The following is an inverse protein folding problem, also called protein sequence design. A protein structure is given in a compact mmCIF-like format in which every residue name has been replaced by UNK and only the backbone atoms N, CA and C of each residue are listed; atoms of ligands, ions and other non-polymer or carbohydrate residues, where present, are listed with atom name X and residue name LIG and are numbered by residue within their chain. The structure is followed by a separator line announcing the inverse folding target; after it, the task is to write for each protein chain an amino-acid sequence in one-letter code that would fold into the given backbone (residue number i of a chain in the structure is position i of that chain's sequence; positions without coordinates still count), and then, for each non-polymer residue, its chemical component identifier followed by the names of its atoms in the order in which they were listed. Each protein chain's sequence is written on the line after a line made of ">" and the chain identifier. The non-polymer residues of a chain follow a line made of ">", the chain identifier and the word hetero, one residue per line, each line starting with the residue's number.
data_IF_249781877076
#
_entry.id   IF_249781877076
#
_cell.length_a   1.000
_cell.length_b   1.000
_cell.length_c   1.000
_cell.angle_alpha   90.00
_cell.angle_beta   90.00
_cell.angle_gamma   90.00
#
_symmetry.space_group_name_H-M   'P 1'
#
loop_
_entity.id
_entity.type
_entity.pdbx_description
1 polymer ?
#
# COMPACT_ATOMS: atom_id res chain seq x y z
N UNK A 1 -14.74 0.47 10.43
CA UNK A 1 -14.98 0.59 8.65
C UNK A 1 -13.03 0.37 8.73
N UNK A 2 -12.24 0.55 9.22
CA UNK A 2 -11.52 -0.01 9.33
C UNK A 2 -11.15 -1.89 9.46
N UNK A 3 -11.87 -2.19 10.03
CA UNK A 3 -11.78 -4.05 10.38
C UNK A 3 -12.32 -4.89 9.05
N UNK A 4 -13.20 -4.03 8.36
CA UNK A 4 -13.49 -4.45 6.74
C UNK A 4 -12.18 -4.81 6.35
N UNK A 5 -11.49 -3.95 5.63
CA UNK A 5 -10.43 -3.68 4.82
C UNK A 5 -9.27 -4.89 5.41
N UNK A 6 -8.99 -4.66 6.72
CA UNK A 6 -7.95 -5.45 7.37
C UNK A 6 -8.44 -7.22 7.52
N UNK A 7 -9.61 -7.01 7.78
CA UNK A 7 -9.81 -8.51 7.43
C UNK A 7 -10.01 -9.36 6.30
N UNK A 8 -10.37 -8.67 5.39
CA UNK A 8 -10.09 -8.87 3.81
C UNK A 8 -8.97 -9.04 3.09
N UNK A 9 -7.55 -8.05 3.15
CA UNK A 9 -7.07 -8.56 3.28
C UNK A 9 -6.23 -9.62 4.09
N UNK A 10 -5.94 -9.76 5.07
CA UNK A 10 -5.54 -10.60 5.86
C UNK A 10 -6.41 -12.10 5.37
N UNK A 11 -7.30 -11.94 4.89
CA UNK A 11 -8.06 -13.04 4.99
C UNK A 11 -7.07 -14.12 3.47
N UNK A 12 -6.60 -13.20 2.49
CA UNK A 12 -6.35 -13.94 1.22
C UNK A 12 -5.45 -12.34 0.89
N UNK A 13 -4.00 -11.69 1.04
CA UNK A 13 -3.35 -11.30 0.39
C UNK A 13 -2.90 -11.12 -0.72
N UNK A 14 -2.79 -12.11 -1.54
CA UNK A 14 -2.24 -12.24 -2.77
C UNK A 14 -3.39 -12.86 -3.44
N UNK A 15 -4.63 -12.39 -3.24
CA UNK A 15 -6.04 -12.80 -4.25
C UNK A 15 -5.47 -11.56 -5.17
N UNK A 16 -6.54 -12.66 -6.67
CA UNK A 16 -6.14 -11.72 -8.10
C UNK A 16 -6.51 -10.70 -8.20
N UNK A 17 -7.57 -9.98 -7.04
CA UNK A 17 -8.74 -8.58 -7.68
C UNK A 17 -7.33 -7.43 -6.50
N UNK A 18 -6.40 -8.09 -5.61
CA UNK A 18 -5.44 -7.08 -5.46
C UNK A 18 -4.37 -6.46 -5.90
N UNK A 19 -4.02 -7.78 -7.00
CA UNK A 19 -2.63 -7.94 -7.98
C UNK A 19 -2.83 -6.88 -8.84
N UNK A 20 -1.40 -5.98 -8.82
CA UNK A 20 -1.09 -4.98 -10.31
C UNK A 20 -0.09 -5.15 -11.00
N UNK A 21 0.00 -4.69 -11.89
CA UNK A 21 0.84 -5.49 -12.85
C UNK A 21 2.40 -4.50 -13.49
N UNK A 22 3.11 -5.02 -14.22
CA UNK A 22 4.31 -3.75 -14.57
C UNK A 22 4.99 -3.48 -13.38
N UNK A 23 5.46 -2.11 -13.28
CA UNK A 23 6.47 -1.72 -12.27
C UNK A 23 5.74 -1.78 -11.19
N UNK A 24 4.51 -1.86 -10.53
CA UNK A 24 3.54 -1.65 -9.35
C UNK A 24 3.28 -3.74 -8.95
N UNK A 25 3.90 -4.63 -10.01
CA UNK A 25 3.78 -6.19 -9.69
C UNK A 25 3.62 -6.33 -7.89
N UNK A 26 4.74 -6.19 -7.39
CA UNK A 26 4.69 -6.10 -6.02
C UNK A 26 3.75 -5.65 -4.67
N UNK A 27 2.83 -4.92 -5.18
CA UNK A 27 1.73 -4.18 -4.44
C UNK A 27 0.74 -4.37 -4.88
N UNK A 28 -0.05 -4.74 -3.51
CA UNK A 28 -1.55 -4.83 -4.04
C UNK A 28 -2.59 -3.90 -3.86
N UNK A 29 -3.78 -3.69 -4.54
CA UNK A 29 -4.43 -2.49 -4.09
C UNK A 29 -6.06 -2.67 -3.62
N UNK A 30 -6.56 -2.32 -2.77
CA UNK A 30 -7.81 -2.26 -2.02
C UNK A 30 -8.93 -1.16 -3.21
N UNK A 31 -10.07 -1.73 -3.43
CA UNK A 31 -11.24 -0.84 -4.14
C UNK A 31 -12.81 -1.43 -3.65
N UNK A 32 -13.40 -0.51 -3.45
CA UNK A 32 -14.98 -0.96 -3.45
C UNK A 32 -15.11 -2.09 -1.97
N UNK A 33 -14.00 -2.46 -1.41
CA UNK A 33 -14.26 -3.23 -0.09
C UNK A 33 -14.47 -2.13 1.13
N UNK A 34 -15.27 -1.61 1.74
CA UNK A 34 -15.00 -0.67 2.86
C UNK A 34 -14.75 1.01 2.25
N UNK A 35 -13.99 0.79 1.14
CA UNK A 35 -13.53 2.31 0.56
C UNK A 35 -14.35 2.86 -0.12
N UNK A 36 -14.61 3.89 -0.35
CA UNK A 36 -15.47 4.74 -0.97
C UNK A 36 -15.25 5.04 -2.56
N UNK A 37 -16.01 4.64 -3.28
CA UNK A 37 -15.66 4.13 -4.67
C UNK A 37 -14.29 4.62 -5.37
N UNK A 38 -14.60 6.06 -4.98
CA UNK A 38 -12.99 6.71 -5.40
C UNK A 38 -12.22 6.69 -5.18
N UNK A 39 -11.73 6.04 -3.95
CA UNK A 39 -10.31 5.88 -2.74
C UNK A 39 -9.91 4.37 -3.27
N UNK A 40 -8.45 4.87 -3.51
CA UNK A 40 -7.82 3.03 -3.57
C UNK A 40 -6.61 3.33 -2.08
N UNK A 41 -6.67 2.20 -2.08
CA UNK A 41 -5.81 2.08 -0.85
C UNK A 41 -4.70 0.83 -1.44
N UNK A 42 -3.31 1.09 -1.59
CA UNK A 42 -2.04 0.73 -1.65
C UNK A 42 -1.09 0.26 -0.73
N UNK A 43 -0.51 -1.06 -0.44
CA UNK A 43 -0.18 -2.09 0.00
C UNK A 43 0.54 -3.00 -0.44
N UNK A 44 1.71 -3.60 0.69
CA UNK A 44 2.69 -4.26 0.04
C UNK A 44 2.57 -5.45 0.83
N UNK A 45 2.46 -7.03 0.60
CA UNK A 45 3.02 -8.35 1.92
C UNK A 45 4.23 -8.60 1.51
N UNK A 46 5.15 -8.66 2.70
CA UNK A 46 6.22 -9.53 2.89
C UNK A 46 6.15 -10.86 3.51
N UNK A 47 6.18 -11.77 3.01
CA UNK A 47 5.93 -12.92 2.82
C UNK A 47 7.46 -13.64 3.19
N UNK A 48 8.10 -13.68 4.28
CA UNK A 48 9.75 -14.23 5.32
C UNK A 48 8.94 -15.12 5.39
N UNK A 49 10.11 -16.31 5.22
CA UNK A 49 10.18 -17.49 6.42
C UNK A 49 10.01 -16.69 8.17
N UNK A 50 10.96 -15.86 8.18
CA UNK A 50 10.93 -15.57 9.47
C UNK A 50 9.69 -14.34 9.73
N UNK A 51 9.03 -13.59 9.05
CA UNK A 51 8.13 -12.83 9.03
C UNK A 51 6.88 -12.86 7.87
N UNK A 52 5.79 -12.88 8.46
CA UNK A 52 4.54 -12.25 7.57
C UNK A 52 4.10 -10.81 7.81
N UNK A 53 4.25 -9.61 6.89
CA UNK A 53 3.67 -8.34 7.58
C UNK A 53 3.25 -7.75 6.12
N UNK A 54 1.85 -7.30 6.44
CA UNK A 54 1.24 -6.23 5.72
C UNK A 54 1.34 -5.10 5.92
N UNK A 55 1.79 -4.10 5.21
CA UNK A 55 2.08 -2.88 4.98
C UNK A 55 1.07 -2.22 4.42
N UNK A 56 0.64 -1.10 5.10
CA UNK A 56 -0.17 -0.06 4.01
C UNK A 56 1.00 0.87 3.97
N UNK A 57 1.00 1.18 2.84
CA UNK A 57 1.63 2.20 1.93
C UNK A 57 0.78 3.67 2.07
N UNK A 58 -0.52 3.75 1.28
CA UNK A 58 -0.38 4.77 0.95
C UNK A 58 -2.19 4.74 0.76
N UNK A 59 -2.87 5.75 0.78
CA UNK A 59 -4.33 6.14 0.44
C UNK A 59 -4.70 6.92 -0.76
N UNK A 60 -4.59 6.71 -1.71
CA UNK A 60 -4.95 7.46 -3.11
C UNK A 60 -6.61 7.80 -3.04
N UNK A 61 -6.43 9.53 -3.17
CA UNK A 61 -7.81 9.95 -3.57
C UNK A 61 -7.81 11.06 -4.76
N UNK A 62 -8.85 11.20 -5.54
CA UNK A 62 -8.74 11.91 -6.86
C UNK A 62 -8.65 13.44 -6.14
N UNK A 63 -7.98 14.01 -7.10
CA UNK A 63 -7.36 15.49 -6.55
C UNK A 63 -8.57 16.66 -6.91
N UNK A 64 -9.51 16.56 -8.03
CA UNK A 64 -9.90 17.19 -8.39
C UNK A 64 -11.57 16.04 -8.81
N UNK A 65 -12.78 16.07 -8.94
CA UNK A 65 -14.20 15.58 -9.62
C UNK A 65 -13.70 15.15 -10.96
N UNK A 66 -14.00 14.11 -11.12
CA UNK A 66 -13.90 13.62 -12.27
C UNK A 66 -12.48 13.18 -13.31
N UNK A 67 -11.55 13.25 -11.94
CA UNK A 67 -10.11 12.90 -12.97
C UNK A 67 -9.85 11.43 -12.05
N UNK A 68 -9.96 10.89 -13.17
CA UNK A 68 -10.29 8.86 -12.70
C UNK A 68 -8.41 8.43 -12.68
N UNK A 69 -7.54 9.08 -13.31
CA UNK A 69 -6.04 8.81 -13.34
C UNK A 69 -5.31 8.92 -12.31
N UNK A 70 -5.52 10.01 -11.81
CA UNK A 70 -4.18 10.71 -10.73
C UNK A 70 -3.21 9.47 -9.83
N UNK A 71 -4.48 8.89 -8.92
CA UNK A 71 -3.86 7.87 -7.82
C UNK A 71 -3.02 6.82 -8.70
N UNK A 72 -3.00 6.09 -9.64
CA UNK A 72 -1.34 5.11 -10.50
C UNK A 72 -0.56 6.15 -10.79
N UNK A 73 -0.45 7.09 -11.48
CA UNK A 73 0.29 7.93 -12.01
C UNK A 73 1.06 8.17 -10.89
N UNK A 74 0.47 9.04 -9.79
CA UNK A 74 0.95 9.67 -8.22
C UNK A 74 1.65 8.04 -7.33
N UNK A 75 0.86 7.00 -7.31
CA UNK A 75 1.56 6.01 -7.03
C UNK A 75 3.08 5.44 -7.47
N UNK A 76 3.16 5.15 -8.79
CA UNK A 76 3.93 4.58 -9.72
C UNK A 76 4.92 5.98 -9.58
N UNK A 77 4.80 6.64 -9.77
CA UNK A 77 6.00 8.18 -9.61
C UNK A 77 6.66 8.17 -7.88
N UNK A 78 5.81 7.84 -6.86
CA UNK A 78 6.36 7.55 -5.71
C UNK A 78 7.29 5.83 -5.27
N UNK A 79 6.99 5.06 -6.35
CA UNK A 79 7.55 3.65 -6.46
C UNK A 79 8.95 3.81 -7.09
N UNK A 80 8.64 4.34 -8.30
CA UNK A 80 9.70 4.87 -9.28
C UNK A 80 11.21 5.95 -8.65
N UNK A 81 10.24 6.59 -7.57
CA UNK A 81 11.42 7.47 -6.81
C UNK A 81 12.27 6.73 -5.28
N UNK A 82 11.88 5.71 -5.60
CA UNK A 82 11.81 4.86 -3.96
C UNK A 82 11.58 5.34 -2.92
N UNK A 83 10.23 5.93 -3.05
CA UNK A 83 9.72 6.73 -1.89
C UNK A 83 9.22 5.61 -0.60
N UNK A 84 9.55 4.46 -1.10
CA UNK A 84 8.71 3.78 -0.06
C UNK A 84 10.00 2.43 0.49
N UNK A 85 9.91 1.53 1.11
CA UNK A 85 11.38 0.97 1.26
C UNK A 85 10.94 -0.29 0.69
N UNK A 86 12.36 -1.00 0.02
CA UNK A 86 12.15 -1.94 -0.70
C UNK A 86 12.27 -3.29 0.21
N UNK A 87 12.79 -3.67 1.52
CA UNK A 87 12.74 -4.57 2.00
C UNK A 87 12.11 -4.20 3.88
N UNK A 88 11.68 -5.27 4.15
CA UNK A 88 10.95 -5.01 5.30
C UNK A 88 11.93 -4.54 6.41
N UNK A 89 13.16 -4.72 6.31
CA UNK A 89 14.16 -4.68 7.37
C UNK A 89 14.31 -2.77 7.15
N UNK A 90 14.61 -2.40 6.44
CA UNK A 90 14.58 -0.90 5.52
C UNK A 90 13.76 -0.34 6.46
N UNK A 91 12.26 -0.60 6.39
CA UNK A 91 11.00 -0.34 6.85
C UNK A 91 10.90 0.15 8.29
N UNK A 92 11.29 -1.41 8.90
CA UNK A 92 11.75 -1.18 10.48
C UNK A 92 12.55 -0.31 11.02
N UNK A 93 13.77 -0.18 10.15
CA UNK A 93 15.19 0.77 10.70
C UNK A 93 14.36 2.25 10.35
N UNK A 94 13.77 2.69 9.20
CA UNK A 94 12.80 3.98 9.17
C UNK A 94 11.78 4.23 10.13
N UNK A 95 11.05 3.18 10.33
CA UNK A 95 10.16 3.49 11.73
C UNK A 95 10.99 3.60 13.14
N UNK A 96 11.92 2.78 13.63
CA UNK A 96 12.81 3.21 15.00
C UNK A 96 13.60 4.65 14.51
N UNK A 97 14.28 4.89 13.53
CA UNK A 97 15.26 6.41 13.13
C UNK A 97 14.11 7.58 13.32
N UNK A 98 12.59 7.00 13.05
CA UNK A 98 11.51 8.42 13.52
C UNK A 98 11.18 8.55 14.41
N UNK A 99 11.52 7.62 15.84
CA UNK A 99 11.18 7.94 17.08
C UNK A 99 11.83 8.81 17.91
N UNK A 100 13.46 9.14 17.20
CA UNK A 100 14.54 9.73 18.03
C UNK A 100 13.91 11.61 17.92
N UNK A 101 13.60 11.53 16.31
CA UNK A 101 13.81 12.69 16.21
C UNK A 101 12.62 13.68 17.15
N UNK A 102 11.81 13.16 18.18
CA UNK A 102 10.33 13.76 18.75
C UNK A 102 11.20 13.64 20.43
N UNK A 103 12.31 13.10 21.10
CA UNK A 103 13.20 13.45 21.73
C UNK A 103 13.81 14.52 22.22
#
# INVERSE_FOLDING_TARGET
>A
MISAIATKILSDPFASHFVLTGALKRYGRVKKMGLPERYRLFFRVFDTPELKAIVILWLGFPRKEGAKGDYYEVFTKMVLKGTFPDTLDELIAEAETTQDELG
#
